data_IF_372286230282
#
_entry.id   IF_372286230282
#
_cell.length_a   1.000
_cell.length_b   1.000
_cell.length_c   1.000
_cell.angle_alpha   90.00
_cell.angle_beta   90.00
_cell.angle_gamma   90.00
#
_symmetry.space_group_name_H-M   'P 1'
#
loop_
_entity.id
_entity.type
_entity.pdbx_description
1 polymer ?
#
# COMPACT_ATOMS: atom_id res chain seq x y z
N UNK A 1 -28.73 60.95 -12.92
CA UNK A 1 -27.86 60.50 -13.25
C UNK A 1 -28.17 58.94 -12.60
N UNK A 2 -27.84 58.10 -12.71
CA UNK A 2 -28.08 56.73 -11.90
C UNK A 2 -26.86 56.16 -11.57
N UNK A 3 -26.80 55.52 -10.17
CA UNK A 3 -26.30 54.86 -10.33
C UNK A 3 -26.80 53.52 -9.34
N UNK A 4 -26.33 51.99 -10.09
CA UNK A 4 -26.84 50.67 -9.76
C UNK A 4 -25.74 50.21 -8.35
N UNK A 5 -26.41 49.26 -7.81
CA UNK A 5 -25.90 48.59 -6.24
C UNK A 5 -25.45 47.52 -7.07
N UNK A 6 -24.33 46.90 -6.94
CA UNK A 6 -24.51 45.57 -7.54
C UNK A 6 -24.02 44.78 -5.93
N UNK A 7 -25.41 43.92 -6.48
CA UNK A 7 -24.75 42.80 -5.12
C UNK A 7 -24.73 41.76 -5.89
N UNK A 8 -22.98 41.19 -5.09
CA UNK A 8 -22.74 40.34 -5.65
C UNK A 8 -21.94 39.50 -4.33
N UNK A 9 -23.45 38.18 -4.22
CA UNK A 9 -22.93 37.13 -3.53
C UNK A 9 -22.80 36.39 -4.92
N UNK A 10 -21.55 35.54 -5.23
CA UNK A 10 -21.47 33.92 -4.51
C UNK A 10 -19.92 33.97 -4.10
N UNK A 11 -19.25 32.52 -3.12
CA UNK A 11 -19.63 31.28 -3.49
C UNK A 11 -19.40 30.54 -2.75
N UNK A 12 -20.16 29.93 -1.98
CA UNK A 12 -19.58 28.29 -1.81
C UNK A 12 -18.25 27.82 -2.05
N UNK A 13 -17.46 27.23 -1.22
CA UNK A 13 -16.56 26.35 -1.86
C UNK A 13 -15.14 26.31 -0.74
N UNK A 14 -16.11 26.56 0.25
CA UNK A 14 -14.52 26.81 1.39
C UNK A 14 -14.16 25.41 2.77
N UNK A 15 -14.98 25.12 2.41
CA UNK A 15 -15.33 23.76 3.90
C UNK A 15 -15.71 22.11 3.57
N UNK A 16 -14.97 21.73 2.59
CA UNK A 16 -15.02 20.32 2.24
C UNK A 16 -14.00 19.58 2.19
N UNK A 17 -13.06 19.85 3.39
CA UNK A 17 -11.69 19.05 3.15
C UNK A 17 -11.03 18.77 4.60
N UNK A 18 -12.07 18.67 5.10
CA UNK A 18 -12.20 18.71 7.08
C UNK A 18 -12.83 17.28 7.22
N UNK A 19 -13.47 16.44 6.25
CA UNK A 19 -13.52 14.89 6.32
C UNK A 19 -12.73 14.15 5.83
N UNK A 20 -11.28 14.14 6.03
CA UNK A 20 -10.47 12.92 6.26
C UNK A 20 -9.50 12.56 7.34
N UNK A 21 -10.95 11.60 7.47
CA UNK A 21 -10.97 10.56 8.59
C UNK A 21 -10.27 10.77 9.48
N UNK A 22 -9.81 10.55 11.11
CA UNK A 22 -9.28 10.87 12.17
C UNK A 22 -8.43 9.84 12.42
N UNK A 23 -8.64 8.61 11.69
CA UNK A 23 -8.26 7.42 12.26
C UNK A 23 -7.09 6.96 11.98
N UNK A 24 -5.69 7.92 11.55
CA UNK A 24 -4.60 7.47 11.81
C UNK A 24 -3.90 7.68 13.18
N UNK A 25 -4.50 5.97 13.93
CA UNK A 25 -3.66 5.70 15.45
C UNK A 25 -2.49 5.93 14.99
N UNK A 26 -1.76 6.93 15.43
CA UNK A 26 -0.45 7.03 15.97
C UNK A 26 -0.06 6.32 17.04
N UNK A 27 0.44 5.09 16.99
CA UNK A 27 1.25 3.95 17.46
C UNK A 27 2.52 4.14 17.79
N UNK A 28 2.88 5.25 18.63
CA UNK A 28 4.31 5.33 18.89
C UNK A 28 4.82 4.22 19.53
N UNK A 29 5.56 3.22 18.64
CA UNK A 29 6.64 2.20 19.33
C UNK A 29 8.35 2.69 19.00
N UNK A 30 8.87 3.51 19.94
CA UNK A 30 9.61 3.60 20.30
C UNK A 30 10.93 2.53 20.74
N UNK A 31 12.07 1.82 19.54
CA UNK A 31 12.66 1.08 19.99
C UNK A 31 14.20 1.79 19.28
N UNK A 32 15.17 2.67 20.13
CA UNK A 32 16.44 2.62 20.07
C UNK A 32 17.16 1.82 19.83
N UNK A 33 17.74 1.22 18.73
CA UNK A 33 19.34 0.65 18.75
C UNK A 33 20.14 1.69 18.01
N UNK A 34 21.07 1.74 18.58
CA UNK A 34 22.83 2.29 18.83
C UNK A 34 23.93 1.78 17.80
N UNK A 35 24.13 2.17 17.02
CA UNK A 35 25.37 1.93 16.19
C UNK A 35 26.16 2.57 15.85
N UNK A 36 27.49 3.00 15.54
CA UNK A 36 28.11 3.92 15.80
C UNK A 36 28.85 4.45 14.25
N UNK A 37 29.62 5.55 14.49
CA UNK A 37 31.02 5.81 13.76
C UNK A 37 30.48 6.73 12.18
N UNK A 38 31.04 7.50 11.72
CA UNK A 38 32.35 8.03 10.85
C UNK A 38 32.61 9.32 10.53
N UNK A 39 33.05 10.19 11.14
CA UNK A 39 33.70 11.52 10.73
C UNK A 39 33.78 12.07 9.26
N UNK A 40 32.75 12.88 9.27
CA UNK A 40 33.54 13.56 7.60
C UNK A 40 33.93 15.31 7.97
N UNK A 41 34.57 16.00 7.86
CA UNK A 41 34.73 17.64 8.06
C UNK A 41 34.13 17.81 6.53
N UNK A 42 33.87 19.55 6.37
CA UNK A 42 34.22 20.53 6.17
C UNK A 42 32.85 21.30 6.45
N UNK A 43 33.53 22.78 6.73
CA UNK A 43 33.18 24.49 6.23
C UNK A 43 31.67 25.03 7.49
N UNK A 44 32.11 25.41 7.74
CA UNK A 44 31.14 26.75 8.88
C UNK A 44 31.25 27.75 7.28
N UNK A 45 30.41 28.01 6.83
CA UNK A 45 29.59 29.32 6.27
C UNK A 45 28.52 29.91 6.45
N UNK A 46 28.91 31.11 7.12
CA UNK A 46 28.41 31.91 7.53
C UNK A 46 27.79 33.27 6.34
N UNK A 47 26.74 32.90 5.97
CA UNK A 47 26.34 33.81 4.96
C UNK A 47 24.13 33.66 5.33
N UNK A 48 23.69 34.71 6.16
CA UNK A 48 22.52 34.96 6.12
C UNK A 48 21.67 34.95 4.69
N UNK A 49 21.14 33.82 4.67
CA UNK A 49 19.98 34.16 3.46
C UNK A 49 18.90 33.78 4.34
N UNK A 50 18.40 35.43 4.23
CA UNK A 50 16.96 36.29 5.01
C UNK A 50 16.21 36.07 4.18
N UNK A 51 15.05 34.37 4.02
CA UNK A 51 13.60 35.22 3.79
C UNK A 51 13.63 35.85 2.19
N UNK A 52 13.10 34.42 1.69
CA UNK A 52 12.17 34.87 0.44
C UNK A 52 10.84 33.51 0.35
N UNK A 53 10.52 33.80 1.74
CA UNK A 53 9.08 33.31 2.50
C UNK A 53 8.34 34.95 1.29
N UNK A 54 7.58 34.47 0.05
CA UNK A 54 6.21 34.64 -0.32
C UNK A 54 6.28 34.74 -1.87
N UNK A 55 5.21 33.67 -2.26
CA UNK A 55 4.21 34.20 -3.55
C UNK A 55 4.95 33.18 -4.73
N UNK A 56 4.53 32.02 -4.91
CA UNK A 56 4.37 31.32 -5.81
C UNK A 56 3.06 30.36 -6.18
N UNK A 57 1.76 31.26 -5.90
CA UNK A 57 0.67 30.51 -6.12
C UNK A 57 -0.05 29.37 -6.17
N UNK A 58 -1.06 29.60 -4.77
CA UNK A 58 -2.57 28.93 -4.98
C UNK A 58 -2.36 27.57 -5.77
N UNK A 59 -2.63 26.11 -5.37
CA UNK A 59 -2.95 24.97 -5.67
C UNK A 59 -2.23 24.22 -4.97
N UNK A 60 -1.25 24.25 -3.79
CA UNK A 60 -0.53 22.79 -3.30
C UNK A 60 -1.32 22.71 -2.14
N UNK A 61 -1.79 21.63 -1.69
CA UNK A 61 -2.17 20.88 -0.45
C UNK A 61 -1.23 21.54 0.35
N UNK A 62 -1.68 21.58 1.64
CA UNK A 62 -0.96 21.48 2.73
C UNK A 62 0.26 20.92 3.06
N UNK A 63 1.50 20.82 3.22
CA UNK A 63 2.19 19.84 3.48
C UNK A 63 1.82 18.84 4.54
N UNK A 64 1.24 19.19 5.56
CA UNK A 64 0.56 18.31 6.62
C UNK A 64 -0.08 17.44 6.18
N UNK A 65 -0.92 17.60 4.95
CA UNK A 65 -1.87 17.07 4.48
C UNK A 65 -1.64 16.16 3.52
N UNK A 66 -0.20 16.67 2.98
CA UNK A 66 0.73 15.51 1.78
C UNK A 66 1.17 14.73 2.93
N UNK A 67 1.72 14.67 4.00
CA UNK A 67 2.33 13.83 4.52
C UNK A 67 0.93 12.65 5.13
N UNK A 68 0.47 13.25 5.38
CA UNK A 68 -1.17 12.36 6.12
C UNK A 68 -1.23 11.42 4.84
N UNK A 69 -1.30 11.93 3.66
CA UNK A 69 -1.93 10.98 2.62
C UNK A 69 -0.94 10.27 1.91
N UNK A 70 0.42 10.27 2.19
CA UNK A 70 1.59 9.24 1.90
C UNK A 70 1.74 8.31 3.28
N UNK A 71 1.71 8.54 4.04
CA UNK A 71 1.54 7.74 5.51
C UNK A 71 -0.18 6.44 5.34
N UNK A 72 -1.18 7.12 4.73
CA UNK A 72 -2.06 6.06 5.02
C UNK A 72 -2.00 5.32 3.63
N UNK A 73 -1.31 5.95 2.15
CA UNK A 73 -0.51 4.87 1.08
C UNK A 73 0.17 4.02 1.67
N UNK A 74 1.47 4.18 2.46
CA UNK A 74 2.13 3.47 3.01
C UNK A 74 1.28 2.69 4.05
N UNK A 75 0.77 2.81 4.50
CA UNK A 75 -0.53 1.68 5.26
C UNK A 75 -0.76 0.52 4.66
N UNK A 76 -1.59 1.51 2.95
CA UNK A 76 -2.28 0.43 2.28
C UNK A 76 -1.33 -0.29 1.82
N UNK A 77 -0.47 0.27 1.50
CA UNK A 77 0.72 -0.50 0.26
C UNK A 77 1.35 -2.19 1.32
N UNK A 78 1.53 -1.66 3.13
CA UNK A 78 1.90 -2.52 3.90
C UNK A 78 0.45 -3.99 4.01
N UNK A 79 -0.29 -3.24 4.18
CA UNK A 79 -1.51 -4.63 4.09
C UNK A 79 -1.83 -5.05 3.39
N UNK A 80 -1.50 -4.51 1.52
CA UNK A 80 -1.45 -5.47 0.55
C UNK A 80 -0.36 -5.94 0.36
N UNK A 81 0.67 -5.80 1.05
CA UNK A 81 2.17 -6.48 0.95
C UNK A 81 2.14 -7.86 1.95
N UNK A 82 1.14 -7.64 3.07
CA UNK A 82 1.45 -8.94 4.20
C UNK A 82 0.32 -9.84 3.77
N UNK A 83 -0.74 -9.30 3.02
CA UNK A 83 -1.61 -10.32 2.34
C UNK A 83 -1.02 -11.20 0.96
N UNK A 84 0.33 -10.71 0.40
CA UNK A 84 0.66 -11.53 -0.58
C UNK A 84 1.72 -12.48 0.45
N UNK A 85 2.23 -11.67 1.00
CA UNK A 85 3.11 -12.92 1.89
C UNK A 85 2.61 -13.77 2.34
N UNK A 86 0.95 -13.60 3.00
CA UNK A 86 0.17 -14.85 2.96
C UNK A 86 -0.32 -15.49 2.06
N UNK A 87 -0.26 -14.67 1.34
CA UNK A 87 -0.50 -15.86 -0.58
C UNK A 87 1.04 -16.60 -0.32
N UNK A 88 2.08 -16.35 -0.13
CA UNK A 88 3.08 -17.30 -0.32
C UNK A 88 3.21 -18.55 0.54
N UNK A 89 2.66 -18.18 1.63
CA UNK A 89 2.86 -19.23 2.54
C UNK A 89 1.81 -20.27 2.32
N UNK A 90 1.17 -20.09 1.71
CA UNK A 90 -0.08 -21.22 0.96
C UNK A 90 0.22 -22.02 -0.40
N UNK A 91 1.23 -21.34 -1.39
CA UNK A 91 1.87 -21.76 -2.12
C UNK A 91 3.04 -23.04 -2.16
N UNK A 92 2.79 -23.85 -3.01
CA UNK A 92 3.47 -25.03 -3.11
C UNK A 92 5.18 -24.55 -3.32
N UNK A 93 5.90 -25.30 -2.47
CA UNK A 93 7.59 -24.76 -2.32
C UNK A 93 8.11 -23.89 -1.76
N UNK A 94 6.92 -22.91 -1.08
CA UNK A 94 7.31 -21.73 -0.26
C UNK A 94 8.37 -21.90 0.21
N UNK A 95 7.52 -22.77 1.85
CA UNK A 95 7.85 -23.45 2.67
C UNK A 95 9.77 -24.61 3.07
N UNK A 96 10.36 -24.00 2.17
CA UNK A 96 11.72 -24.44 2.14
C UNK A 96 12.44 -23.58 3.22
N UNK A 97 12.60 -23.75 4.16
CA UNK A 97 14.20 -22.94 4.89
C UNK A 97 15.23 -21.84 4.42
N UNK A 98 15.41 -22.10 3.16
CA UNK A 98 15.99 -21.48 2.19
C UNK A 98 15.49 -20.89 1.05
N UNK A 99 14.17 -20.61 0.57
CA UNK A 99 13.35 -20.64 -0.02
C UNK A 99 13.37 -18.91 -0.23
N UNK A 100 14.45 -18.61 -1.38
CA UNK A 100 14.35 -16.98 -1.34
C UNK A 100 13.19 -16.62 -1.96
N UNK A 101 12.28 -15.63 -1.28
CA UNK A 101 10.75 -15.00 -1.16
C UNK A 101 11.11 -14.68 -2.76
N UNK A 102 9.79 -15.10 -2.96
CA UNK A 102 9.81 -14.88 -4.79
C UNK A 102 8.76 -13.51 -5.21
N UNK A 103 9.36 -13.26 -6.34
CA UNK A 103 8.96 -11.71 -6.74
C UNK A 103 7.66 -11.81 -6.73
N UNK A 104 6.72 -9.91 -6.61
CA UNK A 104 5.49 -9.74 -7.01
C UNK A 104 4.46 -10.51 -8.18
N UNK A 105 5.19 -10.86 -9.35
CA UNK A 105 5.07 -11.44 -11.16
C UNK A 105 5.05 -12.55 -10.61
N UNK A 106 6.27 -13.72 -10.22
CA UNK A 106 6.25 -14.54 -9.99
C UNK A 106 5.32 -15.40 -8.94
N UNK A 107 5.11 -14.85 -7.84
CA UNK A 107 3.93 -15.41 -6.96
C UNK A 107 2.81 -15.08 -7.53
N UNK A 108 2.25 -14.39 -7.88
CA UNK A 108 1.00 -13.84 -8.70
C UNK A 108 0.40 -15.76 -10.05
N UNK A 109 1.66 -15.34 -10.77
CA UNK A 109 2.07 -16.44 -11.88
C UNK A 109 2.08 -17.71 -11.24
N UNK A 110 2.56 -18.34 -10.50
CA UNK A 110 2.26 -19.67 -10.02
C UNK A 110 1.52 -19.41 -8.80
N UNK A 111 0.74 -18.58 -8.46
CA UNK A 111 -0.96 -18.33 -7.52
C UNK A 111 -1.75 -19.17 -8.90
N UNK A 112 -1.74 -18.31 -9.89
CA UNK A 112 -2.79 -18.78 -11.14
C UNK A 112 -3.01 -20.19 -11.50
N UNK A 113 -1.61 -20.78 -11.81
CA UNK A 113 -1.16 -22.22 -12.15
C UNK A 113 -1.67 -23.27 -11.28
N UNK A 114 -1.52 -22.62 -10.22
CA UNK A 114 -1.42 -23.61 -8.91
C UNK A 114 -3.06 -24.14 -8.78
N UNK A 115 -3.77 -23.05 -8.55
CA UNK A 115 -5.30 -22.57 -8.93
C UNK A 115 -5.89 -23.70 -9.96
N UNK A 116 -5.22 -23.51 -11.07
CA UNK A 116 -5.74 -24.33 -12.34
C UNK A 116 -5.06 -26.25 -12.08
N UNK A 117 -3.83 -26.25 -11.22
CA UNK A 117 -3.60 -27.71 -11.23
C UNK A 117 -4.23 -28.07 -10.67
N UNK A 118 -5.05 -27.69 -9.00
CA UNK A 118 -5.87 -27.95 -7.89
C UNK A 118 -7.28 -28.48 -8.43
N UNK A 119 -7.55 -27.60 -9.68
CA UNK A 119 -8.94 -28.11 -10.38
C UNK A 119 -9.03 -29.22 -11.35
N UNK A 120 -8.01 -29.74 -11.76
CA UNK A 120 -7.36 -30.47 -12.38
C UNK A 120 -7.47 -31.58 -11.87
N UNK A 121 -6.44 -31.53 -10.55
CA UNK A 121 -6.51 -32.82 -9.72
C UNK A 121 -7.89 -33.45 -9.37
N UNK A 122 -8.72 -32.48 -8.67
CA UNK A 122 -10.08 -32.65 -8.31
C UNK A 122 -10.99 -33.47 -9.18
N UNK A 123 -11.24 -33.15 -10.85
CA UNK A 123 -11.61 -33.24 -11.69
C UNK A 123 -10.99 -34.67 -11.97
N UNK A 124 -9.66 -35.04 -12.35
CA UNK A 124 -9.48 -36.25 -11.85
C UNK A 124 -9.53 -37.09 -10.89
N UNK A 125 -9.62 -36.70 -9.46
CA UNK A 125 -9.85 -37.47 -8.54
C UNK A 125 -11.38 -38.34 -8.57
N UNK A 126 -12.28 -37.15 -9.25
CA UNK A 126 -13.76 -37.11 -9.22
C UNK A 126 -14.29 -38.55 -10.23
N UNK A 127 -13.72 -38.62 -11.52
CA UNK A 127 -13.39 -39.23 -12.35
C UNK A 127 -13.19 -40.65 -11.78
N UNK A 128 -11.92 -41.13 -11.53
CA UNK A 128 -11.48 -42.29 -10.17
C UNK A 128 -12.41 -42.30 -10.08
N UNK A 129 -13.07 -41.95 -9.05
CA UNK A 129 -14.25 -42.25 -7.89
C UNK A 129 -15.52 -42.58 -8.86
N UNK A 130 -15.99 -42.29 -9.83
CA UNK A 130 -16.40 -43.03 -10.61
C UNK A 130 -16.23 -44.15 -11.34
N UNK A 131 -15.28 -44.30 -11.75
CA UNK A 131 -14.92 -45.57 -12.49
C UNK A 131 -14.70 -46.25 -11.38
N UNK A 132 -14.15 -46.30 -10.24
CA UNK A 132 -14.07 -47.30 -9.32
C UNK A 132 -15.59 -47.46 -8.44
N UNK A 133 -16.54 -46.39 -8.27
CA UNK A 133 -17.85 -47.05 -8.01
C UNK A 133 -18.43 -47.96 -9.42
N UNK A 134 -18.37 -47.64 -10.19
CA UNK A 134 -19.21 -48.20 -11.39
C UNK A 134 -18.70 -49.93 -11.53
N UNK A 135 -17.35 -50.12 -11.80
CA UNK A 135 -16.76 -51.12 -11.31
C UNK A 135 -17.70 -51.53 -10.15
N UNK A 136 -17.86 -51.37 -8.96
CA UNK A 136 -18.25 -51.78 -7.95
C UNK A 136 -19.52 -52.50 -7.85
N UNK A 137 -20.54 -51.84 -8.73
CA UNK A 137 -21.83 -52.20 -9.07
C UNK A 137 -22.02 -53.53 -10.38
N UNK A 138 -21.18 -53.68 -10.45
CA UNK A 138 -20.81 -54.65 -11.42
C UNK A 138 -20.20 -56.00 -11.22
N UNK A 139 -19.56 -55.83 -9.87
CA UNK A 139 -18.74 -57.21 -9.24
C UNK A 139 -19.90 -58.08 -7.98
#
# INVERSE_FOLDING_TARGET
MSTISASTEPTSDRTEIEEIDSNCSFSDSGEEQSGGDEERPRKQSSYVIRSSRRYSSKSRLPETVRLRINDRERQRMHDLNAALDSLREVMPFSNGASAKKLSKMATLLLARNYIAMLNKSVEELRRMIQDLTARKEVS
#
